data_IF_548296536623
#
_entry.id   IF_548296536623
#
_cell.length_a   1.000
_cell.length_b   1.000
_cell.length_c   1.000
_cell.angle_alpha   90.00
_cell.angle_beta   90.00
_cell.angle_gamma   90.00
#
_symmetry.space_group_name_H-M   'P 1'
#
loop_
_entity.id
_entity.type
_entity.pdbx_description
1 polymer ?
#
# COMPACT_ATOMS: atom_id res chain seq x y z
N UNK A 1 27.42 0.09 -20.64
CA UNK A 1 27.26 -0.95 -19.20
C UNK A 1 25.79 -0.31 -18.77
N UNK A 2 24.48 -0.71 -19.24
CA UNK A 2 23.56 -0.52 -18.73
C UNK A 2 22.84 -0.37 -17.33
N UNK A 3 22.24 0.29 -16.34
CA UNK A 3 21.79 0.35 -15.18
C UNK A 3 20.65 -0.72 -15.07
N UNK A 4 20.10 -1.32 -16.40
CA UNK A 4 18.91 -2.77 -16.51
C UNK A 4 19.48 -3.98 -16.28
N UNK A 5 21.38 -3.96 -16.58
CA UNK A 5 21.77 -5.38 -16.25
C UNK A 5 22.13 -5.56 -15.03
N UNK A 6 22.39 -4.32 -14.25
CA UNK A 6 22.82 -4.86 -12.87
C UNK A 6 21.65 -5.41 -11.92
N UNK A 7 20.13 -5.24 -12.51
CA UNK A 7 18.93 -5.13 -11.27
C UNK A 7 18.46 -6.96 -11.73
N UNK A 8 18.63 -7.36 -12.61
CA UNK A 8 18.66 -8.92 -12.71
C UNK A 8 18.89 -9.58 -12.09
N UNK A 9 20.40 -9.62 -11.42
CA UNK A 9 21.07 -10.46 -10.82
C UNK A 9 21.72 -10.32 -9.15
N UNK A 10 21.14 -8.98 -8.77
CA UNK A 10 20.68 -8.71 -7.26
C UNK A 10 19.73 -9.23 -6.28
N UNK A 11 19.88 -9.94 -5.17
CA UNK A 11 19.06 -9.92 -4.29
C UNK A 11 18.60 -8.48 -3.08
N UNK A 12 17.61 -8.24 -3.35
CA UNK A 12 17.53 -7.10 -2.66
C UNK A 12 16.97 -7.05 -1.15
N UNK A 13 17.69 -6.49 -0.48
CA UNK A 13 17.11 -6.79 0.78
C UNK A 13 16.18 -5.60 1.52
N UNK A 14 14.95 -5.70 2.13
CA UNK A 14 14.15 -4.53 2.99
C UNK A 14 15.10 -2.97 3.34
N UNK A 15 16.53 -3.69 3.93
CA UNK A 15 17.41 -2.90 4.76
C UNK A 15 18.21 -2.22 3.25
N UNK A 16 18.55 -2.35 2.11
CA UNK A 16 18.97 -2.04 0.70
C UNK A 16 18.13 -0.71 0.58
N UNK A 17 16.99 -1.24 0.30
CA UNK A 17 15.62 -0.38 -0.39
C UNK A 17 15.23 0.60 0.64
N UNK A 18 15.67 0.64 1.88
CA UNK A 18 14.99 1.59 2.82
C UNK A 18 16.40 2.81 2.52
N UNK A 19 17.54 2.53 2.46
CA UNK A 19 18.90 3.51 2.13
C UNK A 19 18.85 3.77 0.80
N UNK A 20 18.01 3.28 -0.49
CA UNK A 20 17.79 4.21 -1.39
C UNK A 20 17.05 5.56 -1.42
N UNK A 21 17.63 6.55 -2.01
CA UNK A 21 16.86 8.14 -2.20
C UNK A 21 15.91 7.71 -2.71
N UNK A 22 14.38 9.14 -2.53
CA UNK A 22 13.19 8.75 -2.91
C UNK A 22 13.10 8.56 -5.00
N UNK A 23 14.78 9.34 -5.32
CA UNK A 23 14.95 8.82 -7.13
C UNK A 23 15.33 8.13 -7.52
N UNK A 24 16.11 7.60 -6.65
CA UNK A 24 16.64 5.86 -7.05
C UNK A 24 15.71 5.22 -6.65
N UNK A 25 14.83 5.08 -5.58
CA UNK A 25 13.29 4.13 -5.58
C UNK A 25 12.24 4.06 -6.81
N UNK A 26 12.28 6.07 -7.54
CA UNK A 26 11.64 5.75 -8.58
C UNK A 26 12.01 5.55 -9.46
N UNK A 27 13.25 5.15 -9.75
CA UNK A 27 14.43 4.79 -11.14
C UNK A 27 14.32 3.71 -10.94
N UNK A 28 14.17 2.87 -9.61
CA UNK A 28 14.34 1.06 -9.74
C UNK A 28 12.97 0.96 -10.01
N UNK A 29 12.01 1.41 -9.55
CA UNK A 29 10.22 1.19 -9.71
C UNK A 29 10.09 1.01 -10.95
N UNK A 30 10.16 2.03 -11.84
CA UNK A 30 10.24 2.31 -13.27
C UNK A 30 10.88 0.71 -14.02
N UNK A 31 11.95 0.91 -13.57
CA UNK A 31 12.23 -0.16 -14.46
C UNK A 31 12.26 -1.93 -14.27
N UNK A 32 11.10 -1.83 -13.12
CA UNK A 32 10.72 -3.37 -12.92
C UNK A 32 9.49 -3.58 -13.48
N UNK A 33 9.31 -5.01 -13.91
CA UNK A 33 8.07 -5.69 -14.63
C UNK A 33 6.99 -5.41 -13.71
N UNK A 34 5.85 -5.40 -13.77
CA UNK A 34 4.58 -5.69 -13.41
C UNK A 34 4.40 -7.12 -12.80
N UNK A 35 4.02 -7.59 -11.56
CA UNK A 35 3.85 -8.93 -10.99
C UNK A 35 2.45 -9.55 -11.80
N UNK A 36 2.98 -10.84 -12.22
CA UNK A 36 1.85 -12.08 -12.91
C UNK A 36 0.46 -12.14 -11.64
N UNK A 37 -0.50 -11.24 -12.32
CA UNK A 37 -1.92 -11.17 -10.81
C UNK A 37 -2.21 -12.07 -10.64
N UNK A 38 -2.04 -13.75 -11.50
CA UNK A 38 -2.46 -15.07 -10.82
C UNK A 38 -1.51 -15.97 -9.86
N UNK A 39 -0.54 -15.09 -9.65
CA UNK A 39 0.88 -15.19 -8.73
C UNK A 39 0.53 -14.30 -7.69
N UNK A 40 0.25 -13.21 -7.38
CA UNK A 40 0.25 -12.33 -6.05
C UNK A 40 -1.01 -12.84 -5.59
N UNK A 41 -0.69 -13.80 -4.34
CA UNK A 41 -1.75 -14.69 -3.67
C UNK A 41 -1.41 -14.97 -2.18
N UNK A 42 -1.75 -14.70 -1.56
CA UNK A 42 -1.86 -14.94 -0.14
C UNK A 42 -1.22 -13.74 0.96
N UNK A 43 -0.89 -13.59 1.98
CA UNK A 43 -0.70 -12.32 2.54
C UNK A 43 0.52 -12.27 2.62
N UNK A 44 1.24 -10.74 2.81
CA UNK A 44 2.46 -10.04 2.54
C UNK A 44 2.74 -9.14 3.86
N UNK A 45 3.79 -9.42 4.23
CA UNK A 45 4.17 -8.43 5.16
C UNK A 45 4.84 -6.98 4.63
N UNK A 46 4.49 -5.96 5.15
CA UNK A 46 4.93 -4.82 4.51
C UNK A 46 5.79 -4.00 5.14
N UNK A 47 6.43 -2.95 5.11
CA UNK A 47 7.38 -1.63 5.13
C UNK A 47 7.31 -0.67 4.45
N UNK A 48 6.92 0.43 4.90
CA UNK A 48 7.28 1.63 4.72
C UNK A 48 8.90 1.81 4.05
N UNK A 49 9.26 2.65 2.96
CA UNK A 49 10.34 2.67 2.60
C UNK A 49 10.27 4.08 2.36
N UNK A 50 10.08 5.43 2.01
CA UNK A 50 10.13 6.46 1.65
C UNK A 50 8.90 7.23 1.62
N UNK A 51 8.85 8.46 2.33
CA UNK A 51 7.90 9.48 1.82
C UNK A 51 8.63 10.55 0.87
N UNK A 52 7.43 11.24 -0.18
CA UNK A 52 8.03 12.36 -0.60
C UNK A 52 8.44 13.61 -0.25
N UNK A 53 7.40 13.59 1.48
CA UNK A 53 7.85 14.89 1.70
C UNK A 53 7.66 14.58 3.48
N UNK A 54 7.94 15.37 4.30
CA UNK A 54 8.15 15.64 5.37
C UNK A 54 6.34 15.59 6.19
N UNK A 55 5.90 15.98 5.59
CA UNK A 55 4.06 16.56 5.62
C UNK A 55 3.54 15.01 5.53
N UNK A 56 3.90 14.37 4.47
CA UNK A 56 3.68 13.00 3.79
C UNK A 56 3.96 11.98 4.83
N UNK A 57 5.18 12.30 5.60
CA UNK A 57 5.57 11.06 6.36
C UNK A 57 5.06 11.04 7.82
N UNK A 58 4.61 12.27 8.32
CA UNK A 58 3.86 12.28 9.42
C UNK A 58 2.67 11.93 8.88
N UNK A 59 1.62 12.33 7.72
CA UNK A 59 0.05 11.72 7.87
C UNK A 59 0.19 9.88 7.95
N UNK A 60 1.29 9.33 7.05
CA UNK A 60 1.19 8.57 6.37
C UNK A 60 1.46 6.97 8.00
N UNK A 61 2.48 7.58 8.43
CA UNK A 61 2.82 7.30 9.90
C UNK A 61 2.11 7.19 10.93
N UNK A 62 0.79 8.37 10.75
CA UNK A 62 -0.52 8.04 12.00
C UNK A 62 -1.08 7.52 11.26
N UNK A 63 -1.36 7.40 10.09
CA UNK A 63 -2.88 6.54 9.50
C UNK A 63 -2.44 5.45 9.67
N UNK A 64 -1.07 4.77 9.80
CA UNK A 64 -0.77 3.53 9.48
C UNK A 64 -0.26 3.26 10.83
N UNK A 65 0.64 3.99 11.80
CA UNK A 65 0.78 3.57 12.88
C UNK A 65 0.25 4.42 14.27
N UNK A 66 -0.33 5.39 14.02
CA UNK A 66 -0.97 5.98 15.18
C UNK A 66 -1.80 6.24 15.35
N UNK A 67 -3.47 5.77 14.77
CA UNK A 67 -4.60 5.96 15.34
C UNK A 67 -4.88 5.02 16.49
N UNK A 68 -4.95 5.61 17.78
CA UNK A 68 -4.88 4.28 18.65
C UNK A 68 -3.95 3.45 18.41
N UNK A 69 -3.90 2.25 19.09
CA UNK A 69 -3.15 0.93 19.07
C UNK A 69 -2.64 0.09 17.74
N UNK A 70 -3.61 1.06 16.65
CA UNK A 70 -3.01 0.04 15.46
C UNK A 70 -1.98 0.22 15.10
N UNK A 71 -0.92 -1.14 14.39
CA UNK A 71 0.29 -0.74 13.36
C UNK A 71 -0.04 -1.43 12.33
N UNK A 72 -0.18 -0.97 11.19
CA UNK A 72 -0.28 -1.87 9.88
C UNK A 72 0.96 -2.86 9.77
N UNK A 73 0.68 -4.22 9.65
CA UNK A 73 1.43 -5.19 9.18
C UNK A 73 1.83 -5.52 7.77
N UNK A 74 0.81 -5.40 7.01
CA UNK A 74 1.38 -5.87 5.39
C UNK A 74 -0.57 -5.93 5.01
N UNK A 75 -0.35 -6.65 3.90
CA UNK A 75 -1.44 -6.94 3.03
C UNK A 75 -1.80 -8.48 2.52
N UNK A 76 -3.10 -8.89 2.44
CA UNK A 76 -3.50 -9.83 1.44
C UNK A 76 -3.90 -9.32 0.06
N UNK A 77 -3.74 -11.06 -0.42
CA UNK A 77 -4.88 -10.75 -2.31
C UNK A 77 -4.68 -11.95 -2.50
N UNK A 78 -5.72 -11.93 -3.19
CA UNK A 78 -6.76 -13.20 -3.89
C UNK A 78 -6.59 -13.18 -5.45
N UNK A 79 -6.62 -13.61 -6.52
CA UNK A 79 -6.46 -13.10 -7.59
C UNK A 79 -8.11 -13.88 -8.27
N UNK A 80 -8.78 -13.82 -6.92
CA UNK A 80 -10.27 -14.53 -7.36
C UNK A 80 -11.34 -13.24 -6.47
N UNK A 81 -12.12 -12.84 -6.66
CA UNK A 81 -13.54 -12.21 -6.26
C UNK A 81 -14.77 -12.79 -5.77
N UNK A 82 -15.51 -12.59 -5.13
CA UNK A 82 -16.74 -13.31 -4.88
C UNK A 82 -17.63 -11.81 -5.51
N UNK A 83 -16.82 -10.54 -5.44
CA UNK A 83 -17.63 -9.96 -6.69
C UNK A 83 -17.36 -9.73 -8.13
N UNK A 84 -18.59 -10.07 -8.93
CA UNK A 84 -18.15 -10.47 -10.19
C UNK A 84 -17.47 -9.02 -11.10
N UNK A 85 -18.06 -7.81 -10.73
CA UNK A 85 -17.27 -6.84 -10.64
C UNK A 85 -15.50 -6.29 -10.97
N UNK A 86 -14.77 -7.01 -9.96
CA UNK A 86 -13.71 -7.07 -9.60
C UNK A 86 -12.81 -8.36 -10.22
N UNK A 87 -11.75 -8.25 -10.20
CA UNK A 87 -10.74 -9.77 -10.83
C UNK A 87 -10.56 -9.60 -9.44
N UNK A 88 -10.01 -9.37 -8.54
CA UNK A 88 -9.42 -9.75 -7.03
C UNK A 88 -9.61 -8.84 -6.66
N UNK A 89 -9.66 -9.29 -5.12
CA UNK A 89 -9.51 -8.57 -3.93
C UNK A 89 -8.52 -8.85 -3.01
N UNK A 90 -8.27 -7.73 -1.99
CA UNK A 90 -7.19 -7.83 -0.81
C UNK A 90 -8.04 -7.14 0.47
N UNK A 91 -6.92 -7.34 1.45
CA UNK A 91 -6.92 -6.55 2.67
C UNK A 91 -5.89 -6.31 2.97
N UNK A 92 -6.04 -5.02 4.19
CA UNK A 92 -4.79 -4.59 4.41
C UNK A 92 -5.22 -5.39 6.23
N UNK A 93 -3.69 -6.21 6.94
CA UNK A 93 -3.53 -6.50 7.93
C UNK A 93 -3.06 -5.33 8.94
N UNK A 94 -3.68 -5.42 10.00
CA UNK A 94 -2.98 -4.36 11.05
C UNK A 94 -2.97 -5.48 12.32
N UNK A 95 -2.04 -4.35 13.48
CA UNK A 95 -2.24 -5.21 15.12
C UNK A 95 -3.01 -4.29 16.26
N UNK A 96 -4.23 -4.54 16.35
CA UNK A 96 -4.67 -3.52 17.11
C UNK A 96 -5.49 -4.07 18.49
N UNK A 97 -4.49 -3.63 19.61
CA UNK A 97 -4.68 -4.49 20.91
C UNK A 97 -3.84 -5.50 21.13
N UNK A 98 -2.80 -5.72 20.57
CA UNK A 98 -1.99 -7.23 20.54
C UNK A 98 -2.50 -7.94 19.60
N UNK A 99 -3.71 -7.51 18.68
CA UNK A 99 -4.69 -8.68 17.84
C UNK A 99 -4.55 -8.72 16.40
N UNK A 100 -4.04 -9.16 15.71
CA UNK A 100 -4.27 -9.08 14.05
C UNK A 100 -5.40 -8.80 13.72
N UNK A 101 -5.84 -7.97 12.89
CA UNK A 101 -7.47 -7.61 12.32
C UNK A 101 -7.20 -7.05 11.02
N UNK A 102 -7.84 -7.64 10.69
CA UNK A 102 -7.84 -7.69 8.85
C UNK A 102 -9.07 -6.56 8.32
N UNK A 103 -8.85 -5.41 7.33
CA UNK A 103 -9.31 -4.15 6.97
C UNK A 103 -9.00 -3.50 5.94
N UNK A 104 -9.67 -2.74 5.53
CA UNK A 104 -9.31 -1.52 4.31
C UNK A 104 -9.04 -2.32 3.19
N UNK A 105 -10.06 -2.96 2.83
CA UNK A 105 -10.31 -4.01 1.27
C UNK A 105 -10.30 -2.57 0.17
N UNK A 106 -9.44 -3.87 -0.47
CA UNK A 106 -9.53 -2.99 -2.11
C UNK A 106 -10.00 -3.95 -2.67
N UNK A 107 -10.32 -3.66 -4.42
CA UNK A 107 -10.33 -4.32 -5.53
C UNK A 107 -8.70 -3.89 -5.71
N UNK A 108 -8.54 -5.16 -6.53
CA UNK A 108 -7.09 -5.57 -7.51
C UNK A 108 -7.35 -5.66 -9.39
N UNK A 109 -7.20 -5.12 -9.85
CA UNK A 109 -6.49 -5.40 -11.19
C UNK A 109 -5.69 -5.24 -11.84
N UNK A 110 -5.12 -5.37 -13.06
CA UNK A 110 -4.41 -4.94 -14.02
C UNK A 110 -4.96 -3.91 -14.74
N UNK A 111 -3.76 -2.54 -14.79
CA UNK A 111 -4.02 -1.22 -15.38
C UNK A 111 -2.67 -0.88 -16.01
N UNK A 112 -2.71 0.28 -17.03
CA UNK A 112 -1.84 1.03 -17.15
C UNK A 112 -1.35 2.13 -15.54
N UNK A 113 0.15 1.86 -15.39
CA UNK A 113 0.61 2.76 -14.02
C UNK A 113 0.41 4.11 -14.55
N UNK A 114 0.18 4.87 -13.27
CA UNK A 114 -0.17 6.35 -13.27
C UNK A 114 1.15 6.91 -13.00
N UNK A 115 2.15 6.04 -13.17
CA UNK A 115 3.59 6.75 -13.20
C UNK A 115 4.76 6.86 -14.70
N UNK A 116 4.08 5.64 -15.51
CA UNK A 116 4.93 5.45 -16.87
C UNK A 116 4.35 4.96 -17.49
N UNK A 117 2.58 4.89 -17.47
CA UNK A 117 1.40 3.67 -18.14
C UNK A 117 1.82 2.48 -18.54
N UNK A 118 3.29 1.83 -18.23
CA UNK A 118 3.28 0.23 -18.33
C UNK A 118 2.17 0.09 -17.29
N UNK A 119 1.69 -1.52 -17.86
CA UNK A 119 0.64 -2.57 -17.20
C UNK A 119 1.66 -2.40 -15.88
N UNK A 120 0.59 -2.84 -14.74
CA UNK A 120 1.14 -2.73 -13.30
C UNK A 120 0.01 -3.64 -12.65
N UNK A 121 0.25 -4.36 -11.34
CA UNK A 121 -1.13 -4.55 -10.62
C UNK A 121 -1.55 -3.39 -9.76
N UNK A 122 -2.88 -3.59 -10.10
CA UNK A 122 -3.27 -2.28 -9.35
C UNK A 122 -4.58 -2.30 -7.97
N UNK A 123 -4.09 -1.73 -7.28
CA UNK A 123 -5.33 -1.82 -5.95
C UNK A 123 -5.78 -0.35 -5.71
N UNK A 124 -7.31 -0.76 -5.48
CA UNK A 124 -8.55 0.40 -5.46
C UNK A 124 -8.87 0.17 -4.01
N UNK A 125 -8.69 0.81 -3.27
CA UNK A 125 -9.67 1.11 -2.03
C UNK A 125 -11.15 1.64 -1.72
N UNK A 126 -11.50 2.47 -2.94
CA UNK A 126 -12.83 3.31 -2.86
C UNK A 126 -13.95 1.78 -3.43
N UNK A 127 -14.21 1.07 -4.16
CA UNK A 127 -15.09 0.23 -4.23
C UNK A 127 -15.57 -0.45 -3.04
N UNK A 128 -14.91 -0.05 -1.86
CA UNK A 128 -14.97 -0.53 -0.53
C UNK A 128 -15.53 0.61 0.28
N UNK A 129 -16.64 0.32 1.15
CA UNK A 129 -16.77 1.38 2.62
C UNK A 129 -15.82 0.60 3.89
N UNK A 130 -14.49 1.12 3.59
CA UNK A 130 -13.86 1.12 4.67
C UNK A 130 -13.60 1.89 6.19
N UNK A 131 -13.20 1.97 7.03
CA UNK A 131 -13.79 2.18 8.28
C UNK A 131 -13.51 3.58 8.48
N UNK A 132 -12.88 4.16 7.15
CA UNK A 132 -12.95 6.03 7.55
C UNK A 132 -13.56 6.53 6.70
N UNK A 133 -14.48 5.08 5.92
CA UNK A 133 -15.55 5.65 4.71
C UNK A 133 -14.63 5.48 3.14
N UNK A 134 -14.81 6.33 2.11
CA UNK A 134 -14.83 6.06 1.03
C UNK A 134 -12.82 6.50 1.03
N UNK A 135 -12.27 5.65 0.70
CA UNK A 135 -10.49 6.12 0.45
C UNK A 135 -9.86 6.44 -0.87
N UNK A 136 -10.07 6.83 -1.32
CA UNK A 136 -9.53 7.29 -2.90
C UNK A 136 -7.92 6.91 -2.96
N UNK A 137 -7.24 5.91 -2.35
CA UNK A 137 -6.11 5.79 -2.43
C UNK A 137 -5.81 4.31 -3.61
N UNK A 138 -4.77 4.96 -4.16
CA UNK A 138 -4.67 3.91 -5.04
C UNK A 138 -3.14 2.97 -5.16
N UNK A 139 -2.91 1.92 -4.91
CA UNK A 139 -1.45 1.73 -4.81
C UNK A 139 -1.43 0.45 -6.02
N UNK A 140 0.11 0.87 -6.65
CA UNK A 140 0.58 -0.16 -7.32
C UNK A 140 1.63 -1.39 -7.20
N UNK A 141 1.71 -2.28 -7.94
CA UNK A 141 2.56 -3.07 -7.15
C UNK A 141 3.62 -3.68 -8.10
N UNK A 142 5.09 -4.17 -8.24
CA UNK A 142 5.78 -4.35 -9.24
C UNK A 142 6.61 -5.53 -8.54
N UNK A 143 7.07 -6.30 -9.59
CA UNK A 143 7.77 -7.33 -8.76
C UNK A 143 9.44 -7.43 -9.01
N UNK A 144 10.05 -7.09 -8.21
CA UNK A 144 11.64 -6.86 -7.88
C UNK A 144 12.21 -8.20 -7.76
N UNK A 145 11.30 -9.24 -6.74
CA UNK A 145 12.28 -10.62 -7.10
C UNK A 145 11.59 -11.45 -6.13
N UNK A 146 11.30 -12.68 -5.99
CA UNK A 146 10.66 -13.85 -5.85
C UNK A 146 9.69 -13.76 -4.65
N UNK A 147 10.28 -13.16 -3.82
CA UNK A 147 9.72 -12.61 -2.08
C UNK A 147 9.45 -11.34 -1.87
N UNK A 148 9.86 -10.35 -3.19
CA UNK A 148 9.67 -9.00 -3.00
C UNK A 148 9.32 -8.07 -3.95
N UNK A 149 8.31 -7.36 -3.50
CA UNK A 149 7.59 -6.54 -4.26
C UNK A 149 7.67 -4.78 -3.69
N UNK A 150 8.29 -4.18 -4.55
CA UNK A 150 8.41 -2.89 -4.72
C UNK A 150 6.90 -1.98 -5.16
N UNK A 151 6.34 -1.17 -4.41
CA UNK A 151 5.16 -0.49 -4.35
C UNK A 151 4.98 0.87 -3.62
N UNK A 152 4.54 1.43 -4.84
CA UNK A 152 3.97 2.54 -4.46
C UNK A 152 2.33 2.86 -3.75
N UNK A 153 2.02 4.06 -3.16
CA UNK A 153 0.98 4.34 -2.60
C UNK A 153 0.42 5.82 -3.22
N UNK A 154 -0.49 6.33 -3.41
CA UNK A 154 -0.77 7.93 -3.57
C UNK A 154 -1.90 7.97 -3.21
N UNK A 155 -3.03 9.37 -3.16
CA UNK A 155 -4.17 9.73 -3.48
C UNK A 155 -4.50 10.48 -4.51
N UNK A 156 -4.06 11.00 -5.00
CA UNK A 156 -3.66 11.78 -6.75
C UNK A 156 -2.39 11.88 -6.72
N UNK A 157 -2.26 10.97 -7.90
CA UNK A 157 -0.55 11.22 -8.57
C UNK A 157 -0.08 12.70 -8.82
N UNK A 158 -1.64 12.95 -9.56
CA UNK A 158 -1.32 14.26 -10.20
C UNK A 158 -0.87 15.93 -9.39
N UNK A 159 -0.89 15.71 -7.99
CA UNK A 159 -0.89 16.36 -7.11
C UNK A 159 0.37 16.33 -5.97
N UNK A 160 0.51 14.50 -6.02
CA UNK A 160 1.19 14.37 -4.52
C UNK A 160 2.04 13.31 -5.04
N UNK A 161 3.14 12.82 -4.97
CA UNK A 161 3.97 12.29 -5.66
C UNK A 161 3.74 11.19 -4.63
N UNK A 162 4.02 9.58 -4.87
CA UNK A 162 3.70 8.70 -3.99
C UNK A 162 4.54 8.08 -3.05
N UNK A 163 3.97 7.59 -2.21
CA UNK A 163 4.91 7.36 -0.97
C UNK A 163 5.13 5.45 -1.67
N UNK A 164 6.46 5.45 -1.23
CA UNK A 164 7.09 3.79 -1.51
C UNK A 164 7.40 2.93 -0.42
N UNK A 165 6.32 1.87 -0.29
CA UNK A 165 6.40 0.65 0.13
C UNK A 165 7.10 -0.46 -0.35
N UNK A 166 7.35 -1.62 0.79
CA UNK A 166 7.71 -3.10 -0.12
C UNK A 166 6.99 -3.88 0.57
N UNK A 167 5.97 -5.30 0.00
CA UNK A 167 5.69 -6.26 0.35
C UNK A 167 6.68 -7.75 0.24
N UNK A 168 6.98 -8.57 1.63
CA UNK A 168 7.42 -9.38 1.89
C UNK A 168 6.85 -10.82 1.75
N UNK A 169 6.95 -11.56 0.66
CA UNK A 169 6.03 -12.86 0.92
C UNK A 169 5.64 -13.65 -0.33
N UNK A 170 4.42 -14.38 -0.32
CA UNK A 170 3.62 -14.52 0.58
C UNK A 170 4.43 -15.67 1.92
N UNK A 171 3.45 -15.16 2.90
CA UNK A 171 3.79 -15.93 4.34
C UNK A 171 2.73 -16.70 4.68
N UNK A 172 1.38 -16.22 4.47
CA UNK A 172 0.45 -16.81 4.84
C UNK A 172 -0.35 -17.31 3.47
N UNK A 173 -1.21 -18.34 3.91
CA UNK A 173 -2.55 -18.50 2.34
C UNK A 173 -3.49 -17.21 2.92
N UNK A 174 -4.28 -16.45 1.85
CA UNK A 174 -4.59 -16.01 1.71
C UNK A 174 -5.99 -16.10 2.51
N UNK A 175 -6.67 -15.29 4.46
CA UNK A 175 -7.65 -15.72 4.64
C UNK A 175 -9.61 -15.17 4.40
N UNK A 176 -9.64 -16.70 3.74
CA UNK A 176 -11.24 -16.38 3.14
C UNK A 176 -12.63 -16.39 4.50
N UNK A 177 -11.72 -16.86 5.52
CA UNK A 177 -12.60 -16.59 6.55
C UNK A 177 -12.69 -15.30 7.52
N UNK A 178 -12.00 -14.01 6.98
CA UNK A 178 -11.86 -12.70 7.57
C UNK A 178 -13.59 -11.99 7.68
N UNK A 179 -13.97 -12.35 9.31
CA UNK A 179 -14.79 -11.11 9.44
C UNK A 179 -14.32 -9.54 8.92
N UNK A 180 -15.33 -8.97 8.72
CA UNK A 180 -14.69 -7.62 8.26
C UNK A 180 -15.53 -6.87 9.36
N UNK A 181 -14.65 -7.00 10.43
CA UNK A 181 -15.43 -6.18 11.34
C UNK A 181 -15.31 -4.24 11.60
N UNK A 182 -14.72 -4.16 10.29
CA UNK A 182 -14.83 -2.49 9.59
C UNK A 182 -15.15 -2.19 8.69
N UNK A 183 -15.54 -3.26 7.58
CA UNK A 183 -15.81 -3.61 5.98
C UNK A 183 -17.41 -2.92 5.79
N UNK A 184 -18.30 -2.86 6.97
CA UNK A 184 -19.88 -2.22 6.74
C UNK A 184 -19.65 -1.30 7.68
N UNK A 185 -19.13 -1.78 8.98
CA UNK A 185 -19.45 -0.39 9.82
C UNK A 185 -18.70 0.35 9.83
N UNK A 186 -19.21 1.92 9.50
CA UNK A 186 -18.39 3.05 9.84
C UNK A 186 -18.55 3.06 11.34
N UNK A 187 -17.22 2.17 12.09
CA UNK A 187 -16.96 2.66 13.29
C UNK A 187 -16.75 3.97 13.34
N UNK A 188 -17.53 4.37 14.63
CA UNK A 188 -17.37 5.63 15.21
C UNK A 188 -16.00 6.39 15.01
N UNK A 189 -15.56 6.19 14.80
CA UNK A 189 -14.03 7.52 14.75
C UNK A 189 -14.80 8.71 14.81
N UNK A 190 -14.27 9.16 15.54
CA UNK A 190 -14.84 10.96 16.15
C UNK A 190 -15.74 11.26 14.66
N UNK A 191 -16.96 12.03 14.94
CA UNK A 191 -18.01 12.26 13.88
C UNK A 191 -17.25 13.14 13.14
N UNK A 192 -16.14 13.36 12.85
CA UNK A 192 -15.19 14.39 12.06
C UNK A 192 -14.68 13.78 11.27
N UNK A 193 -14.90 14.08 10.02
CA UNK A 193 -14.15 13.75 8.88
C UNK A 193 -12.57 13.53 9.36
N UNK A 194 -11.92 12.94 9.07
CA UNK A 194 -10.08 13.16 8.75
C UNK A 194 -10.43 14.24 7.27
N UNK A 195 -9.31 15.16 8.20
CA UNK A 195 -9.53 15.97 7.14
C UNK A 195 -7.74 16.74 7.51
N UNK A 196 -6.86 17.04 6.71
CA UNK A 196 -6.06 17.86 7.07
C UNK A 196 -5.79 18.89 7.95
N UNK A 197 -6.66 19.76 7.92
CA UNK A 197 -6.83 20.78 8.46
C UNK A 197 -7.58 20.43 10.24
N UNK A 198 -7.78 19.92 10.58
CA UNK A 198 -7.90 18.74 11.82
C UNK A 198 -6.66 18.20 12.47
N UNK A 199 -5.59 18.02 11.78
CA UNK A 199 -4.32 17.06 12.09
C UNK A 199 -3.93 18.10 13.12
N UNK A 200 -3.19 17.71 14.20
CA UNK A 200 -2.35 18.35 14.97
C UNK A 200 -0.63 18.40 14.16
N UNK A 201 -0.61 18.94 13.36
CA UNK A 201 0.76 18.89 12.80
C UNK A 201 1.52 19.97 13.55
N UNK A 202 2.77 19.95 13.63
CA UNK A 202 3.97 20.53 14.04
C UNK A 202 3.54 21.45 13.36
N UNK A 203 3.62 23.29 14.50
CA UNK A 203 3.39 24.87 13.49
C UNK A 203 4.28 24.76 12.54
N UNK A 204 5.55 23.73 12.44
CA UNK A 204 6.53 23.91 11.23
C UNK A 204 6.06 23.40 10.14
N UNK A 205 4.85 22.70 9.96
CA UNK A 205 4.29 21.94 8.47
C UNK A 205 2.75 22.77 8.34
N UNK A 206 2.35 23.53 9.56
CA UNK A 206 1.17 24.36 9.07
C UNK A 206 1.09 25.29 7.71
N UNK A 207 2.35 25.71 7.43
CA UNK A 207 2.10 26.45 6.23
C UNK A 207 2.81 26.59 4.78
N UNK A 208 3.01 24.92 5.11
CA UNK A 208 3.70 23.98 3.41
C UNK A 208 2.26 23.56 2.49
#
# INVERSE_FOLDING_TARGET
>A
MTITKKISDKNWTVEELKNLSYEELMELYKSLPSVEFDKIDGEYDATMLKYPTERGRILGEWTLYGTGSSHWLGKAFTPSSENPEFRGEGYNKFRVDGKEVHHTRFASDMHESMIDGKLVFRMRYSPFKNFSGSVDMIDEVRFLQEDLCLCIGTYNPEKLPPDFFCLFGPLNVYDHSSEWPYGNEIRRMSKVPFTLDNYPFPEELKNE
#
